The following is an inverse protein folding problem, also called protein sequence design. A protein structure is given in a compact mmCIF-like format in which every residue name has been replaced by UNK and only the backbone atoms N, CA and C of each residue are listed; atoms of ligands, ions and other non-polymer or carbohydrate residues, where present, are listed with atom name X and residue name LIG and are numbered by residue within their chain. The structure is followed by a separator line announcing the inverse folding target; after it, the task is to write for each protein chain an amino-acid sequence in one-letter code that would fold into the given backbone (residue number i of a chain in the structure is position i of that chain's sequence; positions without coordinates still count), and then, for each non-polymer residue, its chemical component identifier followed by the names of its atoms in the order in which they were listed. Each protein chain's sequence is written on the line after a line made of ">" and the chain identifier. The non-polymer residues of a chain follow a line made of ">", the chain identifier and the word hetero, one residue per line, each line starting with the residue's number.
data_IF_780863471109
#
_entry.id   IF_780863471109
#
_cell.length_a   1.000
_cell.length_b   1.000
_cell.length_c   1.000
_cell.angle_alpha   90.00
_cell.angle_beta   90.00
_cell.angle_gamma   90.00
#
_symmetry.space_group_name_H-M   'P 1'
#
loop_
_entity.id
_entity.type
_entity.pdbx_description
1 polymer ?
#
# COMPACT_ATOMS: atom_id res chain seq x y z
N UNK A 1 -1.07 -9.69 6.08
CA UNK A 1 -1.77 -8.24 5.66
C UNK A 1 -3.04 -7.93 6.72
N UNK A 2 -2.44 -7.50 7.98
CA UNK A 2 -3.26 -6.97 9.25
C UNK A 2 -4.02 -5.66 8.86
N UNK A 3 -3.48 -4.69 7.99
CA UNK A 3 -4.59 -3.66 7.74
C UNK A 3 -6.06 -4.15 7.31
N UNK A 4 -6.33 -4.55 6.23
CA UNK A 4 -7.29 -4.69 5.64
C UNK A 4 -8.35 -5.60 6.80
N UNK A 5 -8.00 -6.70 7.76
CA UNK A 5 -8.48 -7.36 8.60
C UNK A 5 -9.37 -6.84 9.68
N UNK A 6 -8.09 -5.41 10.59
CA UNK A 6 -8.85 -4.56 11.34
C UNK A 6 -9.93 -3.66 10.44
N UNK A 7 -9.55 -3.62 9.03
CA UNK A 7 -10.71 -2.43 8.79
C UNK A 7 -11.82 -3.41 8.37
N UNK A 8 -11.78 -4.63 8.22
CA UNK A 8 -13.21 -5.79 7.98
C UNK A 8 -13.98 -5.93 9.67
N UNK A 9 -12.86 -6.19 10.50
CA UNK A 9 -13.24 -6.18 11.97
C UNK A 9 -14.11 -4.63 12.41
N UNK A 10 -13.31 -3.67 12.11
CA UNK A 10 -14.22 -2.49 12.26
C UNK A 10 -15.27 -2.12 11.64
N UNK A 11 -15.52 -2.62 10.78
CA UNK A 11 -16.80 -2.33 9.44
C UNK A 11 -18.01 -3.06 10.47
N UNK A 12 -17.70 -4.50 11.04
CA UNK A 12 -18.27 -5.34 11.68
C UNK A 12 -18.89 -4.50 13.00
N UNK A 13 -18.02 -3.88 13.55
CA UNK A 13 -18.80 -2.91 14.94
C UNK A 13 -19.31 -1.56 14.90
N UNK A 14 -19.89 -1.69 15.36
CA UNK A 14 -21.01 -0.51 15.64
C UNK A 14 -20.51 1.34 16.35
N UNK A 15 -20.63 2.21 15.71
CA UNK A 15 -20.53 3.65 16.63
C UNK A 15 -18.66 3.95 16.66
N UNK A 16 -18.81 4.17 18.08
CA UNK A 16 -16.99 4.90 17.83
C UNK A 16 -15.95 3.68 17.91
N UNK A 17 -16.08 2.49 18.43
CA UNK A 17 -15.59 1.58 18.48
C UNK A 17 -14.60 1.20 16.76
N UNK A 18 -15.83 1.02 16.15
CA UNK A 18 -15.53 0.60 15.01
C UNK A 18 -14.87 1.56 13.50
N UNK A 19 -15.81 2.89 14.29
CA UNK A 19 -14.76 4.20 13.50
C UNK A 19 -12.95 4.52 14.13
N UNK A 20 -12.64 3.81 14.64
CA UNK A 20 -11.77 3.92 16.13
C UNK A 20 -10.64 3.13 15.23
N UNK A 21 -11.13 1.35 15.12
CA UNK A 21 -10.83 0.48 13.88
C UNK A 21 -10.64 0.73 12.40
N UNK A 22 -11.52 1.64 11.83
CA UNK A 22 -11.36 1.85 10.69
C UNK A 22 -9.61 3.15 10.31
N UNK A 23 -10.01 3.67 11.59
CA UNK A 23 -8.81 5.02 11.86
C UNK A 23 -7.49 3.97 11.85
N UNK A 24 -7.37 3.35 12.48
CA UNK A 24 -6.84 2.36 12.84
C UNK A 24 -5.82 1.83 11.61
N UNK A 25 -6.29 0.77 10.87
CA UNK A 25 -6.44 0.01 9.65
C UNK A 25 -6.06 1.36 9.07
N UNK A 26 -6.01 2.31 8.62
CA UNK A 26 -6.02 3.10 7.54
C UNK A 26 -4.17 4.00 8.09
N UNK A 27 -4.16 4.34 9.05
CA UNK A 27 -2.76 4.86 10.32
C UNK A 27 -1.91 3.39 10.02
N UNK A 28 -2.30 2.15 9.87
CA UNK A 28 -1.33 1.26 9.64
C UNK A 28 -0.85 0.79 8.18
N UNK A 29 -1.17 1.29 7.12
CA UNK A 29 -1.22 1.33 5.87
C UNK A 29 0.09 2.82 5.45
N UNK A 30 -0.69 3.81 6.16
CA UNK A 30 -0.28 4.86 6.31
C UNK A 30 1.26 4.34 6.72
N UNK A 31 1.54 4.12 8.27
CA UNK A 31 2.83 3.87 8.54
C UNK A 31 3.91 2.83 7.92
N UNK A 32 3.15 1.85 6.97
CA UNK A 32 3.61 1.37 6.19
C UNK A 32 4.50 1.60 5.12
N UNK A 33 3.92 2.52 4.81
CA UNK A 33 3.80 3.40 3.99
C UNK A 33 5.43 4.48 3.94
N UNK A 34 5.29 5.10 4.76
CA UNK A 34 6.44 5.72 5.30
C UNK A 34 7.39 5.10 5.46
N UNK A 35 7.75 4.06 5.86
CA UNK A 35 8.80 3.07 5.93
C UNK A 35 9.20 2.69 5.09
N UNK A 36 8.32 2.10 3.90
CA UNK A 36 8.41 1.27 2.88
C UNK A 36 8.71 1.84 1.79
N UNK A 37 7.89 2.64 2.03
CA UNK A 37 8.13 3.06 -0.11
C UNK A 37 9.25 4.39 -0.16
N UNK A 38 9.35 3.71 -1.59
CA UNK A 38 10.58 4.77 -2.28
C UNK A 38 10.12 5.50 -2.90
N UNK A 39 10.14 6.60 -3.00
CA UNK A 39 9.34 7.99 -3.51
C UNK A 39 10.73 7.57 -5.17
N UNK A 40 11.72 7.81 -4.90
CA UNK A 40 12.87 7.90 -6.15
C UNK A 40 12.05 6.56 -7.27
N UNK A 41 11.52 5.93 -6.97
CA UNK A 41 10.99 4.58 -7.75
C UNK A 41 9.19 4.74 -7.73
N UNK A 42 8.89 4.86 -6.87
CA UNK A 42 7.48 4.98 -6.63
C UNK A 42 7.09 3.49 -6.16
N UNK A 43 7.58 2.59 -5.79
CA UNK A 43 7.65 1.51 -5.13
C UNK A 43 7.69 1.28 -3.72
N UNK A 44 6.98 0.39 -3.22
CA UNK A 44 7.50 -0.32 -2.02
C UNK A 44 8.73 -1.39 -1.80
N UNK A 45 9.61 -1.03 -0.75
CA UNK A 45 11.30 -1.52 -0.67
C UNK A 45 10.44 -3.17 -0.10
N UNK A 46 11.15 -4.12 -0.39
CA UNK A 46 11.02 -5.54 0.15
C UNK A 46 11.09 -5.14 1.53
N UNK A 47 12.37 -5.51 2.28
CA UNK A 47 12.15 -4.93 4.03
C UNK A 47 13.21 -3.82 4.08
N UNK A 48 12.74 -2.67 5.25
CA UNK A 48 12.94 -1.98 5.28
C UNK A 48 14.12 -1.67 6.92
N UNK A 49 13.21 -2.54 7.60
CA UNK A 49 13.86 -2.53 9.47
C UNK A 49 14.58 -3.76 9.95
N UNK A 50 15.43 -3.68 10.29
CA UNK A 50 15.87 -5.15 11.54
C UNK A 50 17.08 -5.38 10.89
N UNK A 51 17.86 -6.49 10.98
CA UNK A 51 19.28 -6.95 10.54
C UNK A 51 19.22 -7.83 9.08
N UNK A 52 18.30 -7.78 8.47
CA UNK A 52 17.95 -8.90 7.20
C UNK A 52 16.88 -7.25 6.44
N UNK A 53 17.43 -6.38 6.00
CA UNK A 53 17.17 -4.95 4.96
C UNK A 53 17.26 -5.64 3.94
N UNK A 54 16.14 -5.82 3.10
CA UNK A 54 16.41 -5.48 1.63
C UNK A 54 15.57 -4.46 1.01
N UNK A 55 16.29 -3.65 0.20
CA UNK A 55 16.08 -2.43 -0.48
C UNK A 55 15.56 -2.67 -1.93
N UNK A 56 15.45 -4.11 -2.28
CA UNK A 56 14.76 -4.29 -3.37
C UNK A 56 13.37 -4.18 -3.39
N UNK A 57 13.19 -4.24 -4.59
CA UNK A 57 11.48 -3.69 -5.04
C UNK A 57 10.89 -4.44 -5.73
N UNK A 58 10.45 -5.48 -4.68
CA UNK A 58 9.46 -7.13 -5.57
C UNK A 58 8.18 -6.97 -5.56
N UNK A 59 7.81 -7.27 -7.34
CA UNK A 59 6.39 -7.07 -7.02
C UNK A 59 5.70 -7.38 -7.50
N UNK A 60 5.56 -8.84 -6.86
CA UNK A 60 4.37 -9.30 -6.09
C UNK A 60 4.27 -8.33 -4.33
N UNK A 61 4.87 -7.78 -3.79
CA UNK A 61 4.95 -7.55 -2.68
C UNK A 61 4.18 -5.80 -3.00
N UNK A 62 5.06 -5.60 -3.91
CA UNK A 62 3.93 -3.79 -4.49
C UNK A 62 2.56 -4.64 -4.45
N UNK A 63 2.55 -5.32 -5.27
CA UNK A 63 0.78 -5.75 -5.76
C UNK A 63 0.33 -5.69 -4.16
N UNK A 64 0.75 -6.67 -3.27
CA UNK A 64 0.29 -6.50 -2.01
C UNK A 64 0.20 -5.60 -1.52
N UNK A 65 0.79 -4.49 -1.77
CA UNK A 65 0.66 -3.55 -0.74
C UNK A 65 -0.79 -2.60 -1.07
N UNK A 66 -0.44 -2.53 -2.85
CA UNK A 66 -2.28 -1.83 -3.39
C UNK A 66 -2.79 -2.34 -2.78
N UNK A 67 -3.06 -3.81 -3.19
CA UNK A 67 -4.13 -4.30 -3.03
C UNK A 67 -4.99 -4.48 -1.27
N UNK A 68 -3.83 -4.17 -0.90
CA UNK A 68 -3.82 -4.27 1.16
C UNK A 68 -4.96 -2.87 1.09
N UNK A 69 -4.83 -1.74 0.29
CA UNK A 69 -4.83 -0.46 0.90
C UNK A 69 -6.13 -0.79 0.27
N UNK A 70 -6.29 -1.10 -1.21
CA UNK A 70 -8.05 -0.99 -2.27
C UNK A 70 -8.61 -1.74 -1.00
N UNK A 71 -8.28 -2.63 -0.29
CA UNK A 71 -9.77 -3.36 0.75
C UNK A 71 -9.53 -2.62 2.00
N UNK A 72 -8.41 -1.58 1.84
CA UNK A 72 -8.98 -0.90 3.30
C UNK A 72 -10.15 0.29 2.92
N UNK A 73 -9.06 1.07 1.86
CA UNK A 73 -10.40 1.92 1.16
C UNK A 73 -11.66 1.64 0.53
N UNK A 74 -12.16 0.17 0.21
CA UNK A 74 -13.53 -0.06 0.27
C UNK A 74 -14.50 -0.57 1.37
N UNK A 75 -13.60 -1.26 2.05
CA UNK A 75 -14.14 -1.48 3.85
C UNK A 75 -14.69 0.30 4.08
N UNK A 76 -13.79 1.16 4.08
CA UNK A 76 -14.06 2.44 4.79
C UNK A 76 -15.07 3.34 3.65
N UNK A 77 -15.31 2.79 2.53
CA UNK A 77 -16.21 3.40 1.49
C UNK A 77 -17.73 2.84 1.68
N UNK A 78 -17.42 1.65 2.16
CA UNK A 78 -18.83 1.16 2.72
C UNK A 78 -19.37 0.73 3.85
N UNK A 79 -18.57 1.33 5.11
CA UNK A 79 -18.95 1.71 6.10
C UNK A 79 -19.79 3.05 6.84
N UNK A 80 -20.63 3.02 7.78
CA UNK A 80 -20.87 4.51 8.15
C UNK A 80 -20.09 5.61 8.75
N UNK A 81 -18.64 5.20 8.88
CA UNK A 81 -18.01 6.35 8.72
C UNK A 81 -17.07 6.59 7.81
N UNK A 82 -17.65 6.17 6.30
CA UNK A 82 -17.76 7.07 5.01
C UNK A 82 -17.59 8.42 4.64
N UNK A 83 -17.86 8.89 5.37
CA UNK A 83 -18.04 10.77 4.80
C UNK A 83 -17.23 11.70 6.15
N UNK A 84 -16.73 11.12 7.10
CA UNK A 84 -16.43 11.29 8.28
C UNK A 84 -14.81 11.28 7.94
N UNK A 85 -14.50 10.40 6.77
CA UNK A 85 -12.77 9.24 6.45
C UNK A 85 -12.80 9.96 5.30
N UNK A 86 -13.26 10.90 4.58
CA UNK A 86 -13.06 11.61 3.28
C UNK A 86 -11.45 11.70 2.83
N UNK A 87 -11.28 12.52 3.79
CA UNK A 87 -9.37 12.26 3.55
C UNK A 87 -8.91 11.29 3.46
N UNK A 88 -8.90 10.40 4.48
CA UNK A 88 -8.22 9.33 4.45
C UNK A 88 -8.29 8.51 3.44
N UNK A 89 -9.45 8.19 2.97
CA UNK A 89 -9.90 7.87 1.49
C UNK A 89 -9.11 7.98 0.33
N UNK A 90 -8.66 9.47 0.07
CA UNK A 90 -8.13 10.49 -1.29
C UNK A 90 -6.93 9.73 -0.23
N UNK A 91 -6.06 10.10 0.02
CA UNK A 91 -5.20 9.60 0.37
C UNK A 91 -4.46 8.26 -0.12
N UNK A 92 -5.67 6.97 0.34
CA UNK A 92 -5.61 5.82 0.19
C UNK A 92 -5.35 5.81 -1.47
N UNK A 93 -6.65 5.93 -2.11
CA UNK A 93 -6.65 6.46 -3.43
C UNK A 93 -5.05 6.67 -4.03
N UNK A 94 -4.26 7.88 -3.85
CA UNK A 94 -3.54 8.55 -4.18
C UNK A 94 -2.20 7.83 -4.22
N UNK A 95 -2.02 6.67 -3.01
CA UNK A 95 -1.01 6.17 -2.59
C UNK A 95 -0.95 4.85 -3.67
N UNK A 96 -2.21 4.12 -3.68
CA UNK A 96 -2.54 2.66 -4.94
C UNK A 96 -1.87 3.33 -6.36
N UNK A 97 -2.48 4.39 -6.67
CA UNK A 97 -1.79 5.08 -8.00
C UNK A 97 -0.81 5.39 -7.82
N UNK A 98 0.33 5.82 -7.02
CA UNK A 98 1.69 5.92 -6.71
C UNK A 98 2.34 4.64 -7.00
N UNK A 99 1.45 3.64 -6.18
CA UNK A 99 2.42 2.32 -6.32
C UNK A 99 2.23 1.29 -8.10
N UNK A 100 0.58 1.93 -8.26
CA UNK A 100 0.78 1.36 -10.17
C UNK A 100 1.42 1.99 -10.60
N UNK A 101 1.71 3.17 -10.62
CA UNK A 101 1.97 3.96 -11.51
C UNK A 101 3.97 3.76 -11.41
N UNK A 102 4.31 3.35 -10.31
CA UNK A 102 5.40 2.59 -10.40
C UNK A 102 6.12 1.43 -11.00
N UNK A 103 5.07 0.62 -10.53
CA UNK A 103 5.19 -0.54 -11.34
C UNK A 103 4.64 -0.67 -12.95
N UNK A 104 3.90 -0.36 -13.38
CA UNK A 104 3.86 0.34 -14.27
C UNK A 104 5.40 0.72 -15.70
N UNK A 105 5.88 1.32 -15.23
CA UNK A 105 7.22 1.89 -15.18
C UNK A 105 8.23 0.78 -15.69
N UNK A 106 8.06 -0.57 -14.70
CA UNK A 106 8.90 -1.59 -14.68
C UNK A 106 8.53 -3.23 -15.54
N UNK A 107 6.99 -2.64 -15.71
CA UNK A 107 6.67 -3.87 -16.71
C UNK A 107 7.47 -4.13 -18.12
N UNK A 108 7.80 -5.04 -18.57
CA UNK A 108 8.74 -5.35 -19.68
C UNK A 108 8.03 -5.44 -20.71
N UNK A 109 7.66 -5.36 -21.83
CA UNK A 109 6.90 -5.55 -23.27
C UNK A 109 6.28 -7.26 -23.30
N UNK A 110 6.79 -7.84 -22.43
CA UNK A 110 6.15 -9.07 -22.62
C UNK A 110 4.96 -9.46 -21.57
N UNK A 111 4.56 -8.00 -20.35
CA UNK A 111 3.54 -7.68 -19.98
C UNK A 111 3.68 -8.16 -18.36
N UNK A 112 4.85 -8.68 -18.10
CA UNK A 112 5.82 -9.65 -16.88
C UNK A 112 6.55 -8.42 -16.29
N UNK A 113 6.04 -8.27 -15.07
CA UNK A 113 6.99 -6.97 -13.95
C UNK A 113 8.00 -7.76 -13.08
N UNK A 114 9.24 -7.27 -13.66
CA UNK A 114 10.48 -8.31 -13.32
C UNK A 114 10.31 -8.24 -11.38
N UNK A 115 10.41 -9.15 -11.41
CA UNK A 115 10.08 -9.79 -9.58
C UNK A 115 11.11 -9.42 -8.73
N UNK A 116 12.45 -9.26 -9.08
CA UNK A 116 13.21 -8.23 -8.19
C UNK A 116 13.84 -7.50 -8.96
N UNK A 117 14.19 -5.76 -8.91
CA UNK A 117 15.32 -4.93 -9.54
C UNK A 117 16.02 -4.67 -8.42
N UNK A 118 17.07 -4.89 -8.50
CA UNK A 118 18.53 -3.95 -7.37
C UNK A 118 18.35 -2.78 -7.98
N UNK A 119 18.71 -1.73 -6.88
CA UNK A 119 18.64 -0.21 -7.45
C UNK A 119 19.82 0.13 -7.95
N UNK A 120 20.69 -0.79 -8.56
CA UNK A 120 21.80 -0.39 -9.66
C UNK A 120 21.67 -0.59 -11.20
N UNK A 121 20.26 -1.16 -11.49
CA UNK A 121 19.94 -1.71 -12.71
C UNK A 121 18.89 -0.61 -13.48
N UNK A 122 18.36 0.15 -12.73
CA UNK A 122 17.67 1.18 -13.05
C UNK A 122 18.53 2.26 -13.93
N UNK A 123 19.79 2.06 -13.76
CA UNK A 123 20.48 3.10 -14.72
C UNK A 123 20.84 2.37 -15.90
N UNK A 124 19.99 1.52 -16.14
CA UNK A 124 20.80 0.39 -17.84
C UNK A 124 19.30 0.48 -18.31
N UNK A 125 18.07 1.13 -18.60
CA UNK A 125 17.08 0.65 -18.93
C UNK A 125 16.40 2.08 -19.44
N UNK A 126 17.35 2.86 -19.69
CA UNK A 126 16.89 4.16 -20.28
C UNK A 126 17.72 4.89 -21.33
#
# INVERSE_FOLDING_TARGET
>A
MAPPFIAYYGALKCGHEGKSLLQTAYKQVKFYREVLFDPDVGLWRHIALGNGTDPTHWGTGNAWAAAGALRVLATIQGSSAAEEMKWQQKNLVCWVRETLDGVWKFQVRSGVVTVSMPSYLTKYLF
#
